data_IF_644864472299
#
_entry.id   IF_644864472299
#
_cell.length_a   1.000
_cell.length_b   1.000
_cell.length_c   1.000
_cell.angle_alpha   90.00
_cell.angle_beta   90.00
_cell.angle_gamma   90.00
#
_symmetry.space_group_name_H-M   'P 1'
#
loop_
_entity.id
_entity.type
_entity.pdbx_description
1 polymer ?
#
# COMPACT_ATOMS: atom_id res chain seq x y z
N UNK A 1 -14.33 -14.46 36.28
CA UNK A 1 -14.40 -13.24 36.20
C UNK A 1 -14.63 -12.54 37.40
N UNK A 2 -13.72 -11.89 38.11
CA UNK A 2 -14.02 -11.26 39.37
C UNK A 2 -14.44 -9.66 38.66
N UNK A 3 -14.75 -8.57 39.39
CA UNK A 3 -14.95 -7.46 38.73
C UNK A 3 -13.72 -6.57 38.79
N UNK A 4 -12.54 -7.23 38.79
CA UNK A 4 -11.44 -6.32 38.40
C UNK A 4 -11.28 -7.10 36.73
N UNK A 5 -11.21 -7.77 36.74
CA UNK A 5 -11.19 -8.84 35.03
C UNK A 5 -12.03 -8.17 34.20
N UNK A 6 -12.87 -7.81 35.07
CA UNK A 6 -14.34 -7.66 34.12
C UNK A 6 -14.43 -5.75 33.74
N UNK A 7 -13.67 -5.41 34.37
CA UNK A 7 -12.98 -3.87 34.26
C UNK A 7 -11.94 -4.05 33.05
N UNK A 8 -10.84 -4.41 33.46
CA UNK A 8 -10.23 -4.56 32.44
C UNK A 8 -10.63 -5.06 31.29
N UNK A 9 -11.29 -6.11 30.81
CA UNK A 9 -11.36 -6.55 29.72
C UNK A 9 -12.72 -5.78 28.99
N UNK A 10 -13.42 -4.53 29.86
CA UNK A 10 -14.35 -3.88 29.11
C UNK A 10 -13.11 -2.43 28.82
N UNK A 11 -12.58 -1.97 29.39
CA UNK A 11 -11.14 -1.15 28.78
C UNK A 11 -10.79 -1.32 27.81
N UNK A 12 -10.17 -2.69 27.87
CA UNK A 12 -9.43 -3.56 26.24
C UNK A 12 -10.85 -3.40 25.16
N UNK A 13 -11.67 -3.76 25.40
CA UNK A 13 -12.67 -3.64 24.45
C UNK A 13 -12.87 -2.06 24.01
N UNK A 14 -13.13 -0.94 24.80
CA UNK A 14 -13.52 0.26 24.11
C UNK A 14 -12.07 0.95 23.48
N UNK A 15 -11.13 0.62 24.27
CA UNK A 15 -9.44 0.67 23.76
C UNK A 15 -9.69 0.47 21.98
N UNK A 16 -9.75 -1.37 21.82
CA UNK A 16 -10.31 -2.09 20.71
C UNK A 16 -11.47 -1.17 19.64
N UNK A 17 -12.06 -0.97 20.15
CA UNK A 17 -13.56 0.18 19.56
C UNK A 17 -12.79 1.51 18.97
N UNK A 18 -12.16 2.17 19.63
CA UNK A 18 -11.62 3.69 19.51
C UNK A 18 -10.24 2.96 18.40
N UNK A 19 -9.03 2.08 18.52
CA UNK A 19 -8.80 1.70 17.57
C UNK A 19 -8.97 1.59 16.08
N UNK A 20 -10.25 0.87 15.92
CA UNK A 20 -10.91 -0.11 14.82
C UNK A 20 -11.79 1.40 13.54
N UNK A 21 -12.03 2.64 15.02
CA UNK A 21 -12.52 3.43 14.45
C UNK A 21 -11.94 4.56 13.36
N UNK A 22 -10.08 4.71 14.21
CA UNK A 22 -9.95 5.61 14.06
C UNK A 22 -8.57 5.11 13.26
N UNK A 23 -8.14 3.81 12.92
CA UNK A 23 -6.96 3.59 12.51
C UNK A 23 -7.00 3.94 10.84
N UNK A 24 -8.20 4.33 10.12
CA UNK A 24 -8.42 3.87 8.95
C UNK A 24 -8.14 5.49 8.39
N UNK A 25 -8.10 6.92 9.19
CA UNK A 25 -8.14 8.65 8.98
C UNK A 25 -6.70 8.27 8.71
N UNK A 26 -5.42 7.48 9.23
CA UNK A 26 -4.35 7.51 9.05
C UNK A 26 -3.48 7.59 7.48
N UNK A 27 -2.61 8.27 7.30
CA UNK A 27 -1.99 8.18 5.54
C UNK A 27 -0.77 7.63 5.66
N UNK A 28 -0.04 7.03 6.55
CA UNK A 28 1.17 5.98 6.79
C UNK A 28 1.18 5.10 7.79
N UNK A 29 1.67 4.03 7.16
CA UNK A 29 1.75 3.05 7.52
C UNK A 29 2.51 2.87 9.19
N UNK A 30 3.58 3.47 8.98
CA UNK A 30 3.94 4.17 10.61
C UNK A 30 3.27 4.40 11.55
N UNK A 31 2.29 5.58 11.37
CA UNK A 31 1.53 6.37 12.07
C UNK A 31 0.05 4.92 12.48
N UNK A 32 0.10 4.35 11.27
CA UNK A 32 -1.17 2.85 12.25
C UNK A 32 -0.61 2.37 12.84
N UNK A 33 0.55 2.03 13.01
CA UNK A 33 1.30 0.71 13.60
C UNK A 33 1.76 1.46 15.08
N UNK A 34 1.94 2.75 15.26
CA UNK A 34 2.62 3.42 16.24
C UNK A 34 1.28 3.61 17.41
N UNK A 35 0.09 4.02 16.75
CA UNK A 35 -1.12 4.00 16.69
C UNK A 35 -1.92 3.26 17.60
N UNK A 36 -1.60 2.04 17.20
CA UNK A 36 -1.81 0.70 17.67
C UNK A 36 -0.98 0.05 18.67
N UNK A 37 0.33 0.34 18.74
CA UNK A 37 1.27 0.16 19.72
C UNK A 37 0.81 0.85 20.98
N UNK A 38 0.10 2.17 20.74
CA UNK A 38 -0.15 3.09 22.10
C UNK A 38 -1.48 2.79 22.85
N UNK A 39 -2.29 2.09 21.74
CA UNK A 39 -4.01 1.34 21.73
C UNK A 39 -3.28 -0.25 23.01
N UNK A 40 -2.03 -0.89 22.59
CA UNK A 40 -1.90 -1.97 23.13
C UNK A 40 -1.45 -1.75 24.49
N UNK A 41 -0.30 -1.11 24.66
CA UNK A 41 0.49 -0.95 25.90
C UNK A 41 -0.29 0.00 26.61
N UNK A 42 -1.82 0.38 26.63
CA UNK A 42 -2.59 1.34 27.63
C UNK A 42 -3.16 -0.23 28.00
N UNK A 43 -3.26 -1.33 27.97
CA UNK A 43 -3.84 -2.34 28.93
C UNK A 43 -3.31 -2.95 29.66
N UNK A 44 -3.39 -3.13 31.07
CA UNK A 44 -3.13 -3.25 31.67
C UNK A 44 -2.65 -4.26 31.71
N UNK A 45 -2.91 -5.73 31.04
CA UNK A 45 -2.52 -6.99 30.68
C UNK A 45 -1.19 -6.69 29.86
N UNK A 46 -1.08 -5.91 29.21
CA UNK A 46 0.10 -5.91 28.61
C UNK A 46 1.39 -5.21 29.17
N UNK A 47 2.61 -6.57 29.18
CA UNK A 47 3.75 -5.76 29.08
C UNK A 47 4.46 -5.34 28.41
N UNK A 48 4.50 -5.72 26.61
CA UNK A 48 5.17 -4.80 25.84
C UNK A 48 4.55 -4.92 24.66
N UNK A 49 4.32 -4.32 23.47
CA UNK A 49 4.43 -4.38 22.19
C UNK A 49 5.61 -4.44 21.42
N UNK A 50 5.36 -5.12 20.47
CA UNK A 50 6.62 -4.73 19.20
C UNK A 50 6.06 -5.00 18.08
N UNK A 51 6.07 -4.17 16.78
CA UNK A 51 5.93 -4.36 15.55
C UNK A 51 6.94 -4.58 14.96
N UNK A 52 7.25 -6.06 14.29
CA UNK A 52 8.24 -5.70 13.08
C UNK A 52 7.85 -5.32 11.52
N UNK A 53 7.75 -4.30 11.08
CA UNK A 53 7.80 -3.78 9.77
C UNK A 53 9.06 -3.76 8.67
N UNK A 54 8.74 -3.46 7.36
CA UNK A 54 9.80 -3.27 6.77
C UNK A 54 10.29 -1.76 6.89
N UNK A 55 9.36 -1.23 7.35
CA UNK A 55 10.66 0.44 7.54
C UNK A 55 10.95 0.76 9.03
N UNK A 56 10.45 -0.35 9.64
CA UNK A 56 11.32 -0.64 10.77
C UNK A 56 10.52 -1.64 11.87
N UNK A 57 11.43 -1.28 13.35
CA UNK A 57 10.79 -1.90 14.77
C UNK A 57 9.82 -0.86 15.28
N UNK A 58 8.72 -0.98 15.57
CA UNK A 58 7.62 -0.19 16.01
C UNK A 58 7.66 -0.91 17.66
N UNK A 59 7.56 0.12 19.13
CA UNK A 59 7.23 -0.84 19.74
C UNK A 59 7.06 -0.15 21.25
N UNK A 60 6.59 -0.34 22.33
CA UNK A 60 6.06 0.36 23.76
C UNK A 60 6.43 -0.92 24.46
N UNK A 61 7.62 -0.65 25.67
CA UNK A 61 8.04 -1.53 26.65
C UNK A 61 7.72 -1.58 27.93
N UNK A 62 6.91 -1.98 28.79
CA UNK A 62 7.75 -1.69 30.38
C UNK A 62 8.12 -3.24 30.93
N UNK A 63 8.92 -3.52 29.78
CA UNK A 63 9.72 -5.11 30.06
C UNK A 63 11.09 -4.66 28.82
N UNK A 64 11.94 -5.52 29.01
CA UNK A 64 12.74 -5.14 28.53
C UNK A 64 12.93 -7.06 27.64
N UNK A 65 12.12 -6.80 26.40
CA UNK A 65 11.91 -7.93 25.48
C UNK A 65 12.43 -8.13 24.26
N UNK A 66 13.05 -7.26 23.90
CA UNK A 66 13.80 -7.09 22.29
C UNK A 66 14.55 -8.17 22.08
N UNK A 67 15.59 -8.78 23.08
CA UNK A 67 16.29 -9.56 22.90
C UNK A 67 15.47 -11.07 22.75
N UNK A 68 14.46 -11.25 22.55
CA UNK A 68 13.34 -12.32 22.52
C UNK A 68 13.15 -12.79 20.96
N UNK A 69 13.61 -14.25 21.16
CA UNK A 69 14.33 -14.66 19.84
C UNK A 69 12.89 -14.58 19.00
N UNK A 70 11.60 -14.71 19.32
CA UNK A 70 10.37 -14.72 18.55
C UNK A 70 10.53 -13.17 17.69
N UNK A 71 11.64 -12.39 18.33
CA UNK A 71 11.29 -10.94 17.02
C UNK A 71 12.34 -11.21 15.88
N UNK A 72 13.21 -12.14 15.68
CA UNK A 72 13.97 -12.17 13.92
C UNK A 72 13.49 -13.11 13.26
N UNK A 73 12.10 -13.51 13.53
CA UNK A 73 11.54 -14.18 12.21
C UNK A 73 10.19 -13.69 11.80
N UNK A 74 9.24 -13.09 11.01
CA UNK A 74 7.89 -12.82 10.55
C UNK A 74 6.88 -14.44 10.67
N UNK A 75 6.30 -14.43 12.18
CA UNK A 75 5.33 -15.80 11.86
C UNK A 75 4.36 -16.04 10.84
N UNK A 76 3.94 -16.99 10.03
CA UNK A 76 3.01 -17.33 9.40
C UNK A 76 1.62 -17.50 9.34
N UNK A 77 1.62 -17.56 10.81
CA UNK A 77 0.40 -18.04 11.59
C UNK A 77 -0.15 -17.54 13.42
N UNK A 78 -0.85 -17.16 13.43
CA UNK A 78 -1.14 -16.33 14.98
C UNK A 78 -0.76 -17.89 15.60
N UNK A 79 -0.10 -17.31 16.92
CA UNK A 79 0.40 -18.40 17.95
C UNK A 79 0.52 -17.42 19.19
N UNK A 80 0.40 -18.46 19.85
CA UNK A 80 0.62 -18.21 21.48
C UNK A 80 1.61 -19.18 22.04
N UNK A 81 2.50 -18.96 22.96
CA UNK A 81 3.84 -18.90 23.29
C UNK A 81 4.15 -19.04 24.88
N UNK A 82 4.40 -19.66 25.51
CA UNK A 82 5.04 -19.19 26.99
C UNK A 82 6.09 -18.39 27.21
N UNK A 83 6.00 -18.26 27.88
CA UNK A 83 7.19 -17.05 28.19
C UNK A 83 8.58 -17.79 28.69
N UNK A 84 8.14 -19.04 28.89
CA UNK A 84 9.40 -20.14 29.18
C UNK A 84 10.21 -20.33 27.92
N UNK A 85 9.38 -19.63 26.92
CA UNK A 85 10.48 -20.35 25.54
C UNK A 85 11.05 -19.03 24.92
N UNK A 86 10.97 -18.05 25.62
CA UNK A 86 10.55 -16.31 24.64
C UNK A 86 12.33 -16.27 25.24
N UNK A 87 13.27 -16.61 25.81
CA UNK A 87 14.61 -16.41 26.56
C UNK A 87 14.92 -14.78 27.14
N UNK A 88 13.57 -14.13 27.35
CA UNK A 88 13.79 -12.41 27.44
C UNK A 88 14.45 -12.57 28.90
N UNK A 89 15.38 -11.50 29.59
CA UNK A 89 15.36 -11.05 30.44
C UNK A 89 14.78 -10.13 31.69
N UNK A 90 14.38 -10.42 32.83
CA UNK A 90 13.45 -10.21 33.63
C UNK A 90 11.91 -10.32 33.43
N UNK A 91 11.59 -11.55 33.00
CA UNK A 91 10.71 -11.76 32.63
C UNK A 91 9.08 -11.63 33.28
N UNK A 92 8.31 -10.49 32.93
CA UNK A 92 7.05 -10.18 33.84
C UNK A 92 5.93 -10.62 33.03
N UNK A 93 6.20 -11.01 31.55
CA UNK A 93 5.35 -11.47 31.20
C UNK A 93 5.02 -13.03 31.04
N UNK A 94 4.01 -13.42 30.85
CA UNK A 94 3.34 -15.10 30.90
C UNK A 94 3.32 -15.87 29.85
N UNK A 95 3.04 -14.85 28.82
CA UNK A 95 2.56 -15.51 27.36
C UNK A 95 2.65 -13.89 26.52
N UNK A 96 3.42 -14.31 24.89
CA UNK A 96 3.47 -13.96 23.65
C UNK A 96 2.62 -14.37 22.65
N UNK A 97 2.22 -13.35 22.09
CA UNK A 97 1.35 -13.35 21.12
C UNK A 97 1.83 -13.33 20.08
N UNK A 98 2.20 -13.82 19.00
CA UNK A 98 2.69 -13.55 17.65
C UNK A 98 1.66 -13.72 16.38
N UNK A 99 1.65 -12.82 15.73
CA UNK A 99 0.33 -12.60 14.68
C UNK A 99 0.51 -11.91 13.52
N UNK A 100 0.68 -12.62 12.41
CA UNK A 100 0.79 -12.28 11.24
C UNK A 100 0.00 -10.80 10.75
N UNK A 101 0.42 -9.78 10.50
CA UNK A 101 -0.46 -8.89 10.22
C UNK A 101 -0.56 -8.62 8.38
N UNK A 102 1.31 -8.81 7.90
CA UNK A 102 1.30 -8.93 6.30
C UNK A 102 2.19 -9.97 6.04
N UNK A 103 3.00 -10.04 4.68
CA UNK A 103 3.61 -10.69 4.37
C UNK A 103 5.05 -10.15 5.07
N UNK A 104 5.69 -9.04 5.26
CA UNK A 104 6.54 -8.40 6.15
C UNK A 104 6.09 -7.57 7.00
N UNK A 105 5.42 -7.60 7.65
CA UNK A 105 4.57 -7.28 8.82
C UNK A 105 4.08 -7.64 10.48
N UNK A 106 4.70 -7.99 11.30
CA UNK A 106 4.85 -8.72 12.46
C UNK A 106 4.20 -8.28 13.72
N UNK A 107 3.20 -8.55 14.49
CA UNK A 107 3.02 -7.94 15.69
C UNK A 107 3.39 -8.98 16.80
N UNK A 108 3.48 -8.53 17.89
CA UNK A 108 4.43 -9.13 19.29
C UNK A 108 3.72 -8.83 20.00
N UNK A 109 3.35 -9.30 20.65
CA UNK A 109 2.52 -8.72 22.35
C UNK A 109 2.85 -9.56 23.47
N UNK A 110 3.26 -9.45 24.59
CA UNK A 110 3.80 -10.06 25.58
C UNK A 110 2.55 -9.68 26.83
N UNK A 111 2.02 -10.38 27.30
CA UNK A 111 1.36 -10.29 28.26
C UNK A 111 1.42 -10.76 29.29
N UNK A 112 0.85 -10.21 30.73
CA UNK A 112 0.84 -10.88 32.07
C UNK A 112 -0.06 -12.29 32.22
N UNK A 113 -1.35 -12.51 31.48
CA UNK A 113 -2.12 -13.15 31.79
C UNK A 113 -2.53 -14.17 29.95
N UNK A 114 -3.34 -15.15 30.20
CA UNK A 114 -4.21 -15.78 29.25
C UNK A 114 -5.52 -15.70 29.14
N UNK A 115 -6.33 -14.33 29.58
CA UNK A 115 -7.51 -14.37 29.07
C UNK A 115 -7.65 -14.69 28.16
N UNK A 116 -8.68 -15.51 27.80
CA UNK A 116 -9.45 -16.27 26.46
C UNK A 116 -9.73 -14.71 26.10
N UNK A 117 -10.81 -14.10 26.15
CA UNK A 117 -11.54 -12.85 25.49
C UNK A 117 -10.60 -11.90 25.40
N UNK A 118 -9.60 -11.78 26.09
CA UNK A 118 -8.78 -10.58 26.00
C UNK A 118 -7.75 -11.02 24.73
N UNK A 119 -7.20 -11.78 24.76
CA UNK A 119 -6.72 -12.62 23.33
C UNK A 119 -6.83 -12.27 22.04
N UNK A 120 -8.44 -12.90 22.36
CA UNK A 120 -9.53 -12.76 21.28
C UNK A 120 -9.75 -11.34 20.66
N UNK A 121 -9.89 -10.24 21.65
CA UNK A 121 -9.93 -8.98 21.40
C UNK A 121 -8.09 -8.31 20.50
N UNK A 122 -7.51 -8.77 21.13
CA UNK A 122 -5.87 -8.72 20.30
C UNK A 122 -5.92 -8.95 19.32
N UNK A 123 -6.28 -10.02 19.21
CA UNK A 123 -6.19 -10.51 17.69
C UNK A 123 -6.89 -9.76 16.97
N UNK A 124 -8.26 -9.57 16.78
CA UNK A 124 -9.47 -8.87 16.50
C UNK A 124 -8.77 -7.76 16.04
N UNK A 125 -8.13 -7.06 16.70
CA UNK A 125 -7.32 -5.30 16.80
C UNK A 125 -5.82 -5.38 15.77
N UNK A 126 -4.94 -6.60 16.11
CA UNK A 126 -4.27 -6.89 14.75
C UNK A 126 -4.97 -7.00 13.74
N UNK A 127 -5.89 -8.08 13.33
CA UNK A 127 -6.52 -8.35 12.23
C UNK A 127 -7.04 -6.99 11.42
N UNK A 128 -7.50 -5.80 12.09
CA UNK A 128 -8.06 -4.50 12.14
C UNK A 128 -6.91 -3.92 11.60
N UNK A 129 -6.04 -3.95 12.08
CA UNK A 129 -4.40 -3.43 11.69
C UNK A 129 -3.92 -3.44 10.40
N UNK A 130 -4.32 -5.34 10.31
CA UNK A 130 -3.72 -5.72 8.76
C UNK A 130 -4.64 -5.55 7.79
N UNK A 131 -6.11 -5.15 7.75
CA UNK A 131 -6.93 -4.64 6.83
C UNK A 131 -6.61 -3.17 6.67
N UNK A 132 -6.52 -2.34 7.69
CA UNK A 132 -5.54 -1.03 7.51
C UNK A 132 -4.91 -0.43 6.65
N UNK A 133 -4.02 -1.45 6.73
CA UNK A 133 -2.23 -1.27 6.06
C UNK A 133 -3.06 -1.84 4.40
N UNK A 134 -3.38 -2.60 4.45
CA UNK A 134 -3.60 -3.22 2.73
C UNK A 134 -4.64 -2.61 2.27
N UNK A 135 -5.80 -1.56 3.17
CA UNK A 135 -6.39 -0.43 2.38
C UNK A 135 -5.84 0.70 1.47
N UNK A 136 -4.62 0.98 2.36
CA UNK A 136 -3.55 1.97 2.56
C UNK A 136 -3.08 1.77 1.16
N UNK A 137 -2.49 0.46 0.77
CA UNK A 137 -1.51 0.26 -0.19
C UNK A 137 -2.39 0.48 -1.62
N UNK A 138 -3.41 -0.58 -1.65
CA UNK A 138 -4.36 -0.58 -2.17
C UNK A 138 -4.73 1.27 -2.95
N UNK A 139 -5.35 2.01 -1.63
CA UNK A 139 -5.19 3.51 -2.75
C UNK A 139 -3.96 3.99 -2.72
N UNK A 140 -3.04 3.96 -2.52
CA UNK A 140 -1.89 4.16 -3.30
C UNK A 140 -1.92 3.57 -4.27
N UNK A 141 -1.78 2.56 -4.76
CA UNK A 141 -1.74 1.79 -6.17
C UNK A 141 -2.73 2.25 -7.13
N UNK A 142 -3.80 2.27 -6.69
CA UNK A 142 -4.80 2.59 -7.26
C UNK A 142 -4.71 4.02 -7.55
N UNK A 143 -4.50 5.73 -6.99
CA UNK A 143 -4.11 6.38 -7.49
C UNK A 143 -2.76 6.95 -7.99
N UNK A 144 -1.85 5.95 -8.09
CA UNK A 144 -0.71 5.65 -8.84
C UNK A 144 -1.00 5.21 -10.27
N UNK A 145 -2.02 4.24 -10.43
CA UNK A 145 -2.42 3.87 -11.90
C UNK A 145 -3.04 4.94 -12.80
N UNK A 146 -4.42 5.99 -11.75
CA UNK A 146 -5.26 6.36 -11.98
C UNK A 146 -4.31 7.74 -13.02
N UNK A 147 -3.27 8.25 -12.02
CA UNK A 147 -2.44 9.36 -12.57
C UNK A 147 -1.63 9.00 -13.71
N UNK A 148 -1.44 7.34 -14.05
CA UNK A 148 -0.57 7.38 -15.04
C UNK A 148 -2.10 6.77 -16.56
N UNK A 149 -3.11 6.71 -16.25
CA UNK A 149 -4.07 6.39 -16.75
C UNK A 149 -4.29 7.93 -17.58
N UNK A 150 -4.48 9.33 -16.42
CA UNK A 150 -4.50 10.44 -17.14
C UNK A 150 -3.29 10.88 -18.00
N UNK A 151 -2.29 10.73 -17.68
CA UNK A 151 -1.11 11.19 -18.39
C UNK A 151 -1.27 10.38 -19.95
N UNK A 152 -1.34 9.20 -19.97
CA UNK A 152 -1.55 8.75 -20.90
C UNK A 152 -2.83 9.31 -22.14
N UNK A 153 -3.63 9.73 -21.30
CA UNK A 153 -5.17 10.46 -21.92
C UNK A 153 -4.59 11.70 -22.61
N UNK A 154 -4.00 12.53 -22.12
CA UNK A 154 -3.51 13.64 -22.06
C UNK A 154 -2.55 13.57 -23.46
N UNK A 155 -1.79 12.85 -23.56
CA UNK A 155 -0.54 12.34 -24.33
C UNK A 155 -1.51 12.07 -25.90
N UNK A 156 -2.37 11.12 -25.69
CA UNK A 156 -3.54 10.87 -26.83
C UNK A 156 -4.40 11.73 -27.44
N UNK A 157 -4.44 12.92 -26.42
CA UNK A 157 -4.88 14.39 -27.23
C UNK A 157 -4.36 14.81 -27.46
N UNK A 158 -2.90 15.41 -27.09
CA UNK A 158 -2.15 16.14 -27.95
C UNK A 158 -1.72 15.30 -28.80
N UNK A 159 -1.71 13.97 -29.22
CA UNK A 159 -1.77 13.59 -30.87
C UNK A 159 -2.31 13.36 -31.34
N UNK A 160 -3.87 13.22 -31.07
CA UNK A 160 -4.99 13.90 -31.81
C UNK A 160 -5.44 15.10 -32.55
N UNK A 161 -4.37 15.58 -31.89
CA UNK A 161 -4.41 17.14 -32.09
C UNK A 161 -3.65 17.52 -33.55
N UNK A 162 -2.53 17.09 -33.13
CA UNK A 162 -0.99 16.78 -34.23
C UNK A 162 -1.42 16.30 -35.15
N UNK A 163 -2.56 14.88 -35.42
CA UNK A 163 -2.63 14.38 -36.62
C UNK A 163 -4.22 14.94 -37.26
N UNK A 164 -4.55 15.84 -36.31
CA UNK A 164 -5.95 16.86 -36.79
C UNK A 164 -5.23 17.67 -38.18
N UNK A 165 -4.52 18.44 -37.11
CA UNK A 165 -4.03 19.50 -37.89
C UNK A 165 -2.97 19.17 -39.14
N UNK A 166 -2.35 18.62 -39.56
CA UNK A 166 -2.16 17.67 -41.28
C UNK A 166 -3.22 17.48 -42.04
N UNK A 167 -3.97 16.55 -41.19
CA UNK A 167 -5.33 16.07 -42.00
C UNK A 167 -6.51 17.34 -42.63
N UNK A 168 -6.34 18.16 -41.57
CA UNK A 168 -7.50 19.50 -41.98
C UNK A 168 -6.75 20.26 -42.97
N UNK A 169 -5.37 20.21 -43.43
CA UNK A 169 -4.44 21.22 -44.19
C UNK A 169 -4.68 20.07 -45.73
N UNK A 170 -4.75 18.63 -45.49
CA UNK A 170 -4.97 18.06 -46.67
C UNK A 170 -6.49 18.20 -47.55
N UNK A 171 -7.08 17.95 -46.76
CA UNK A 171 -9.13 18.17 -46.34
C UNK A 171 -9.14 19.51 -47.35
N UNK A 172 -8.75 20.33 -46.63
CA UNK A 172 -9.02 22.00 -46.99
C UNK A 172 -8.16 22.24 -48.15
N UNK A 173 -6.92 21.55 -48.47
CA UNK A 173 -6.48 21.33 -50.10
C UNK A 173 -7.21 20.75 -51.53
N UNK A 174 -7.73 19.64 -50.97
CA UNK A 174 -8.01 19.22 -52.10
C UNK A 174 -9.86 19.72 -52.10
N UNK A 175 -10.60 20.11 -51.21
CA UNK A 175 -11.83 21.11 -51.64
C UNK A 175 -11.40 22.59 -52.04
N UNK A 176 -10.05 23.04 -52.22
CA UNK A 176 -9.38 24.09 -53.10
C UNK A 176 -9.20 23.93 -54.14
N UNK A 177 -9.56 22.36 -54.88
CA UNK A 177 -8.59 22.33 -56.08
C UNK A 177 -8.81 22.63 -57.35
N UNK A 178 -9.34 24.00 -57.68
CA UNK A 178 -10.12 24.63 -58.36
C UNK A 178 -9.23 25.88 -58.02
N UNK A 179 -8.97 26.44 -57.14
CA UNK A 179 -8.21 27.66 -56.35
C UNK A 179 -6.71 27.44 -56.24
N UNK A 180 -6.10 26.48 -56.31
CA UNK A 180 -4.53 26.33 -56.03
C UNK A 180 -3.92 25.37 -57.31
N UNK A 181 -3.04 26.02 -57.51
CA UNK A 181 -1.89 25.41 -58.37
C UNK A 181 -1.65 23.73 -57.75
N UNK A 182 -1.70 23.25 -59.08
CA UNK A 182 -1.72 21.70 -59.20
C UNK A 182 -0.06 21.54 -58.42
N UNK A 183 0.61 21.77 -58.66
CA UNK A 183 2.09 21.79 -57.77
C UNK A 183 1.97 22.14 -56.43
N UNK A 184 1.05 23.42 -56.38
CA UNK A 184 1.38 23.84 -54.60
C UNK A 184 0.55 23.10 -53.88
N UNK A 185 -0.73 22.22 -54.54
CA UNK A 185 -1.08 21.53 -53.85
C UNK A 185 -0.56 20.33 -53.39
N UNK A 186 0.28 19.70 -54.40
CA UNK A 186 0.44 18.14 -53.94
C UNK A 186 2.14 18.72 -53.06
N UNK A 187 2.37 19.82 -53.06
CA UNK A 187 4.27 20.08 -52.23
C UNK A 187 2.86 20.20 -50.84
N UNK A 188 1.58 20.78 -50.57
CA UNK A 188 1.33 20.80 -49.39
C UNK A 188 0.63 19.40 -48.78
N UNK A 189 0.10 18.34 -49.50
CA UNK A 189 -0.28 17.59 -49.40
C UNK A 189 1.00 16.41 -48.78
N UNK A 190 2.40 16.33 -49.32
CA UNK A 190 3.32 15.68 -49.05
C UNK A 190 4.02 16.47 -47.73
N UNK A 191 3.77 17.35 -47.67
CA UNK A 191 4.51 18.10 -46.11
C UNK A 191 3.07 17.47 -45.17
N UNK A 192 2.22 17.81 -44.99
CA UNK A 192 1.69 17.12 -44.40
C UNK A 192 0.77 15.50 -43.99
N UNK A 193 1.16 15.03 -44.82
CA UNK A 193 1.61 13.66 -45.13
C UNK A 193 2.78 13.27 -44.31
N UNK A 194 4.10 13.98 -43.88
CA UNK A 194 4.93 13.81 -43.19
C UNK A 194 4.75 13.73 -41.99
N UNK A 195 4.63 15.21 -41.58
CA UNK A 195 4.21 15.35 -40.19
C UNK A 195 3.31 14.67 -39.69
N UNK A 196 2.43 13.71 -40.30
CA UNK A 196 1.39 12.80 -39.77
C UNK A 196 2.81 11.40 -39.42
N UNK A 197 3.36 11.16 -40.97
CA UNK A 197 3.77 10.17 -40.42
C UNK A 197 4.96 10.44 -39.77
N UNK A 198 5.39 11.63 -39.09
CA UNK A 198 6.30 11.86 -38.18
C UNK A 198 5.48 11.62 -36.49
N UNK A 199 4.62 11.68 -36.50
CA UNK A 199 3.78 11.47 -35.44
C UNK A 199 3.78 10.21 -35.30
N UNK A 200 3.57 9.11 -36.38
CA UNK A 200 2.90 8.07 -36.18
C UNK A 200 4.45 6.88 -35.67
N UNK A 201 5.76 7.59 -36.39
CA UNK A 201 6.54 6.67 -35.75
C UNK A 201 7.45 7.39 -34.79
N UNK A 202 7.11 8.22 -34.39
CA UNK A 202 7.29 8.45 -32.73
C UNK A 202 6.08 7.87 -31.98
N UNK A 203 5.02 7.33 -32.26
CA UNK A 203 4.28 6.54 -31.31
C UNK A 203 4.78 5.13 -31.13
N UNK A 204 5.40 4.57 -32.56
CA UNK A 204 5.87 3.07 -32.56
C UNK A 204 6.68 3.12 -31.56
N UNK A 205 7.84 4.03 -31.58
CA UNK A 205 8.50 4.33 -30.86
C UNK A 205 8.57 4.39 -29.43
N UNK A 206 7.31 5.08 -28.73
CA UNK A 206 6.75 5.41 -27.64
C UNK A 206 6.11 3.97 -26.94
N UNK A 207 5.58 3.18 -28.32
CA UNK A 207 4.76 1.34 -27.37
C UNK A 207 5.98 0.46 -27.41
N UNK A 208 6.73 0.38 -28.14
CA UNK A 208 7.99 -0.31 -27.66
C UNK A 208 8.56 0.05 -26.59
N UNK A 209 8.87 1.04 -26.08
CA UNK A 209 9.51 1.50 -24.78
C UNK A 209 8.67 1.04 -23.73
N UNK A 210 7.16 1.16 -24.45
CA UNK A 210 5.98 0.81 -23.13
C UNK A 210 5.75 -0.69 -22.84
N UNK A 211 6.24 -1.60 -24.09
CA UNK A 211 6.17 -2.78 -24.17
C UNK A 211 7.52 -3.29 -23.66
N UNK A 212 8.52 -3.30 -23.63
CA UNK A 212 9.62 -3.19 -23.19
C UNK A 212 9.81 -3.41 -21.45
N UNK A 213 9.07 -1.98 -21.13
CA UNK A 213 9.01 -1.37 -19.64
C UNK A 213 8.14 -2.81 -19.22
N UNK A 214 6.39 -3.10 -19.69
CA UNK A 214 5.85 -4.22 -18.72
C UNK A 214 6.30 -5.38 -19.05
N UNK A 215 7.13 -5.97 -19.70
CA UNK A 215 7.46 -7.07 -19.67
C UNK A 215 8.72 -7.23 -18.76
N UNK A 216 9.52 -6.37 -18.05
CA UNK A 216 10.29 -6.16 -17.38
C UNK A 216 9.80 -6.05 -15.82
N UNK A 217 8.51 -5.48 -15.92
CA UNK A 217 7.57 -5.22 -14.54
C UNK A 217 6.81 -6.66 -14.57
N UNK A 218 6.55 -7.47 -15.38
CA UNK A 218 6.18 -8.60 -15.55
C UNK A 218 6.89 -10.00 -15.10
N UNK A 219 7.83 -9.83 -15.63
CA UNK A 219 9.32 -11.16 -15.37
C UNK A 219 9.98 -10.96 -13.93
N UNK A 220 10.05 -9.05 -13.42
CA UNK A 220 10.42 -9.01 -11.85
C UNK A 220 9.18 -9.92 -10.34
N UNK A 221 8.43 -9.62 -11.38
CA UNK A 221 6.84 -10.44 -10.12
C UNK A 221 7.26 -11.65 -10.44
N UNK A 222 7.86 -12.61 -10.88
CA UNK A 222 7.81 -14.33 -10.80
C UNK A 222 9.05 -14.54 -9.85
#
# INVERSE_FOLDING_TARGET
>A
MDIYGLRELNELLLNAFIFSSNVWMFKSRDEMIEYFCDHVIECDICTAVVVSDESGEHYRINENVLKCRYLNYIPRVFSLVNAEYCECEDVKHKILLSIPVSNRTAVYIFLKDSDEEAVQILKDMATVLSGAIENLEIKIELSAMVSRLKANLEHFEYLSDRLRNPLSVIIGVCELKDAIDTEKAFEMVRESAEKIKSVLDNLADAEVKSKEMFERVHDNNI
#
